data_IF_122708996264
#
_entry.id   IF_122708996264
#
_cell.length_a   1.000
_cell.length_b   1.000
_cell.length_c   1.000
_cell.angle_alpha   90.00
_cell.angle_beta   90.00
_cell.angle_gamma   90.00
#
_symmetry.space_group_name_H-M   'P 1'
#
loop_
_entity.id
_entity.type
_entity.pdbx_description
1 polymer ?
#
# COMPACT_ATOMS: atom_id res chain seq x y z
N UNK A 1 -4.83 24.91 6.33
CA UNK A 1 -5.04 24.44 4.98
C UNK A 1 -6.63 23.99 5.31
N UNK A 2 -6.29 24.06 3.71
CA UNK A 2 -8.27 23.10 3.20
C UNK A 2 -8.13 21.44 3.22
N UNK A 3 -7.52 20.89 3.54
CA UNK A 3 -7.30 19.99 3.86
C UNK A 3 -5.84 19.00 4.05
N UNK A 4 -5.86 17.94 5.22
CA UNK A 4 -4.62 17.51 5.89
C UNK A 4 -4.96 15.82 5.76
N UNK A 5 -3.94 15.30 5.38
CA UNK A 5 -3.45 13.81 4.90
C UNK A 5 -2.99 13.53 6.16
N UNK A 6 -3.06 12.60 6.84
CA UNK A 6 -2.45 12.12 7.23
C UNK A 6 -1.61 10.42 7.44
N UNK A 7 -0.65 10.33 6.74
CA UNK A 7 0.16 9.40 6.25
C UNK A 7 0.45 9.28 4.59
N UNK A 8 1.57 9.41 4.15
CA UNK A 8 1.86 9.58 2.84
C UNK A 8 2.26 8.16 1.86
N UNK A 9 1.48 7.01 2.23
CA UNK A 9 1.07 5.41 1.47
C UNK A 9 0.52 5.94 0.73
N UNK A 10 0.00 5.04 -0.26
CA UNK A 10 -0.59 4.72 -1.94
C UNK A 10 -1.78 6.00 -1.71
N UNK A 11 -2.69 5.37 -0.50
CA UNK A 11 -3.85 6.33 -0.55
C UNK A 11 -3.63 7.79 -0.43
N UNK A 12 -2.86 8.59 0.46
CA UNK A 12 -1.87 9.67 0.60
C UNK A 12 -1.73 10.42 -0.45
N UNK A 13 -0.98 9.47 -1.13
CA UNK A 13 -0.49 10.22 -2.34
C UNK A 13 -1.62 10.42 -3.33
N UNK A 14 -2.27 9.40 -3.74
CA UNK A 14 -3.46 9.60 -4.42
C UNK A 14 -3.92 10.83 -4.20
N UNK A 15 -4.46 10.96 -2.77
CA UNK A 15 -5.46 12.32 -2.76
C UNK A 15 -4.99 13.31 -2.34
N UNK A 16 -3.14 13.11 -2.45
CA UNK A 16 -2.80 14.58 -2.36
C UNK A 16 -2.42 15.47 -3.39
N UNK A 17 -1.73 14.37 -4.87
CA UNK A 17 -1.99 14.77 -6.27
C UNK A 17 -3.45 15.05 -6.39
N UNK A 18 -4.67 14.44 -6.61
CA UNK A 18 -6.01 14.79 -6.73
C UNK A 18 -6.18 16.57 -6.68
N UNK A 19 -6.33 16.40 -4.87
CA UNK A 19 -6.82 17.35 -4.41
C UNK A 19 -5.84 19.05 -4.42
N UNK A 20 -4.39 19.07 -4.83
CA UNK A 20 -3.46 19.66 -5.26
C UNK A 20 -3.47 20.00 -6.59
N UNK A 21 -4.14 19.72 -7.35
CA UNK A 21 -4.66 19.77 -8.51
C UNK A 21 -5.12 21.33 -9.03
N UNK A 22 -6.50 21.43 -8.14
CA UNK A 22 -6.79 22.93 -7.72
C UNK A 22 -5.82 24.06 -7.17
N UNK A 23 -4.91 24.89 -7.52
CA UNK A 23 -4.39 25.35 -6.92
C UNK A 23 -4.80 26.66 -5.99
N UNK A 24 -6.05 26.95 -5.93
CA UNK A 24 -6.51 27.63 -5.01
C UNK A 24 -6.75 26.42 -3.44
N UNK A 25 -6.77 25.34 -3.46
CA UNK A 25 -6.89 24.20 -2.51
C UNK A 25 -5.23 23.86 -2.02
N UNK A 26 -5.42 24.56 -0.77
CA UNK A 26 -4.17 24.29 0.19
C UNK A 26 -3.80 22.93 1.11
N UNK A 27 -2.82 21.96 0.66
CA UNK A 27 -3.19 20.80 0.74
C UNK A 27 -1.79 20.30 1.79
N UNK A 28 -2.19 19.64 2.78
CA UNK A 28 -0.78 19.24 3.93
C UNK A 28 -0.55 17.99 3.64
N UNK A 29 -0.16 17.19 3.33
CA UNK A 29 0.56 15.69 3.82
C UNK A 29 1.68 15.03 4.67
N UNK A 30 1.63 14.60 5.55
CA UNK A 30 2.18 14.04 7.17
C UNK A 30 2.51 12.85 6.53
N UNK A 31 3.87 12.96 6.93
CA UNK A 31 4.49 11.70 6.58
C UNK A 31 5.62 11.28 7.81
N UNK A 32 5.74 9.63 8.36
CA UNK A 32 6.30 9.29 9.39
C UNK A 32 7.93 9.15 8.99
N UNK A 33 7.84 8.90 7.79
CA UNK A 33 8.98 8.53 7.73
C UNK A 33 9.74 9.28 6.67
N UNK A 34 11.13 8.87 5.62
CA UNK A 34 11.35 9.87 4.73
C UNK A 34 11.01 9.94 3.23
N UNK A 35 11.93 10.15 2.20
CA UNK A 35 11.60 10.11 0.50
C UNK A 35 12.03 8.60 0.27
N UNK A 36 11.34 8.30 -0.59
CA UNK A 36 11.56 7.07 -1.39
C UNK A 36 12.86 6.93 -2.14
N UNK A 37 13.97 7.95 -1.93
CA UNK A 37 15.09 8.05 -2.58
C UNK A 37 16.01 6.57 -2.91
N UNK A 38 15.79 5.88 -2.11
CA UNK A 38 16.76 5.01 -1.86
C UNK A 38 17.07 3.90 -2.96
N UNK A 39 18.23 3.69 -3.33
CA UNK A 39 18.09 3.05 -5.01
C UNK A 39 17.30 1.48 -4.66
N UNK A 40 17.17 0.67 -3.35
CA UNK A 40 16.81 -0.69 -3.22
C UNK A 40 14.93 0.03 -3.31
N UNK A 41 14.70 1.23 -3.23
CA UNK A 41 12.98 1.21 -3.35
C UNK A 41 13.30 1.76 -4.91
N UNK A 42 14.29 2.03 -5.27
CA UNK A 42 13.96 1.90 -6.90
C UNK A 42 13.56 0.95 -7.93
N UNK A 43 14.83 -0.06 -7.21
CA UNK A 43 15.34 -1.47 -7.50
C UNK A 43 14.66 -2.64 -7.42
N UNK A 44 13.71 -2.73 -8.05
CA UNK A 44 12.90 -4.57 -7.94
C UNK A 44 13.79 -5.74 -7.02
N UNK A 45 14.54 -5.88 -7.18
CA UNK A 45 15.44 -6.76 -6.97
C UNK A 45 15.69 -6.08 -5.14
N UNK A 46 15.65 -4.73 -4.65
CA UNK A 46 15.57 -4.18 -3.58
C UNK A 46 14.54 -4.68 -2.27
N UNK A 47 13.26 -5.41 -3.10
CA UNK A 47 12.20 -5.61 -2.25
C UNK A 47 12.77 -6.90 -0.76
N UNK A 48 13.42 -8.00 -1.06
CA UNK A 48 13.92 -9.02 -0.10
C UNK A 48 14.53 -7.76 1.09
N UNK A 49 15.77 -6.89 0.90
CA UNK A 49 16.31 -6.10 1.80
C UNK A 49 15.48 -5.36 2.03
N UNK A 50 14.24 -4.70 1.64
CA UNK A 50 13.00 -3.35 2.28
C UNK A 50 12.56 -4.37 2.84
N UNK A 51 11.96 -5.25 2.59
CA UNK A 51 10.78 -6.19 3.75
C UNK A 51 11.32 -7.14 4.56
N UNK A 52 12.75 -7.04 4.97
CA UNK A 52 13.32 -7.71 5.84
C UNK A 52 13.60 -6.81 7.33
N UNK A 53 13.22 -5.66 6.95
CA UNK A 53 13.06 -4.68 7.88
C UNK A 53 14.59 -4.51 9.06
N UNK A 54 15.52 -4.99 8.38
CA UNK A 54 17.09 -4.77 8.39
C UNK A 54 17.67 -4.17 7.40
N UNK A 55 19.15 -3.44 7.63
CA UNK A 55 19.96 -3.00 7.06
C UNK A 55 19.13 -1.68 6.38
N UNK A 56 19.20 -1.12 5.56
CA UNK A 56 18.17 -0.27 4.67
C UNK A 56 16.81 -0.43 5.09
N UNK A 57 16.60 -1.34 5.00
CA UNK A 57 14.71 -1.93 5.20
C UNK A 57 14.53 -1.12 6.73
N UNK A 58 15.16 -1.12 7.54
CA UNK A 58 15.25 -0.33 9.02
C UNK A 58 14.66 1.33 8.97
N UNK A 59 15.08 1.97 8.05
CA UNK A 59 14.34 3.17 7.24
C UNK A 59 13.15 3.36 6.77
N UNK A 60 12.51 2.04 5.87
CA UNK A 60 11.64 1.97 4.76
C UNK A 60 10.53 1.29 5.54
N UNK A 61 10.75 0.51 6.76
CA UNK A 61 9.48 -0.48 7.39
C UNK A 61 9.60 -0.15 8.56
N UNK A 62 8.41 -0.03 9.07
CA UNK A 62 7.45 -0.17 10.86
C UNK A 62 7.80 -1.34 11.75
N UNK A 63 8.33 -2.98 10.78
CA UNK A 63 8.71 -3.61 11.52
C UNK A 63 7.79 -4.03 12.74
N UNK A 64 6.53 -3.83 12.04
CA UNK A 64 5.43 -5.01 13.36
C UNK A 64 5.78 -6.31 13.17
N UNK A 65 5.38 -6.80 14.59
CA UNK A 65 5.27 -7.77 14.46
C UNK A 65 4.04 -8.39 15.90
N UNK A 66 2.92 -9.08 15.47
CA UNK A 66 1.83 -9.78 15.85
C UNK A 66 2.43 -10.22 17.39
N UNK A 67 1.32 -9.88 18.13
CA UNK A 67 1.51 -10.96 19.54
C UNK A 67 1.26 -12.16 18.89
N UNK A 68 1.95 -13.32 20.26
CA UNK A 68 1.62 -14.69 19.66
C UNK A 68 0.47 -15.51 19.57
N UNK A 69 -0.01 -15.95 18.15
CA UNK A 69 -1.04 -16.88 17.69
C UNK A 69 -1.39 -18.11 18.08
N UNK A 70 -2.08 -18.03 19.19
CA UNK A 70 -2.35 -19.50 19.79
C UNK A 70 -2.70 -20.23 18.78
N UNK A 71 -3.72 -20.26 17.47
CA UNK A 71 -3.90 -21.48 16.40
C UNK A 71 -2.48 -21.63 16.09
N UNK A 72 -1.62 -20.89 15.67
CA UNK A 72 -0.03 -21.36 15.17
C UNK A 72 0.89 -21.07 15.88
N UNK A 73 0.73 -22.63 17.04
CA UNK A 73 1.64 -22.74 18.18
C UNK A 73 2.51 -21.53 18.81
N UNK A 74 1.69 -20.42 19.30
CA UNK A 74 2.22 -19.30 20.01
C UNK A 74 2.84 -18.30 18.96
N UNK A 75 3.10 -18.59 17.44
CA UNK A 75 4.45 -17.84 16.47
C UNK A 75 4.17 -16.72 16.82
N UNK A 76 5.13 -15.50 16.49
CA UNK A 76 4.83 -14.03 16.05
C UNK A 76 5.06 -13.90 14.59
N UNK A 77 4.32 -13.03 14.21
CA UNK A 77 4.75 -13.08 12.97
C UNK A 77 5.17 -11.89 12.21
N UNK A 78 6.38 -11.52 11.35
CA UNK A 78 6.85 -10.20 10.99
C UNK A 78 5.82 -9.72 10.38
N UNK A 79 5.11 -8.26 10.52
CA UNK A 79 4.26 -7.75 9.29
C UNK A 79 5.07 -6.94 8.99
N UNK A 80 5.48 -6.37 7.81
CA UNK A 80 6.19 -5.66 7.20
C UNK A 80 5.20 -4.31 6.77
N UNK A 81 5.52 -3.38 6.82
CA UNK A 81 4.54 -2.25 6.51
C UNK A 81 5.52 -1.20 6.48
N UNK A 82 5.50 -0.50 5.02
CA UNK A 82 6.44 0.86 4.76
C UNK A 82 6.22 1.78 5.08
N UNK A 83 6.93 2.64 4.84
CA UNK A 83 7.46 3.60 6.05
C UNK A 83 8.23 4.88 4.90
N UNK A 84 7.29 5.71 5.07
CA UNK A 84 8.21 7.00 3.71
C UNK A 84 6.78 7.41 2.77
N UNK A 85 7.27 8.83 1.95
CA UNK A 85 6.65 8.72 0.91
C UNK A 85 6.40 7.59 -0.13
N UNK A 86 4.99 7.19 -0.47
CA UNK A 86 4.86 5.74 -1.19
C UNK A 86 4.32 5.06 0.12
N UNK A 87 4.76 4.60 1.07
CA UNK A 87 4.02 3.80 1.93
C UNK A 87 4.72 2.40 1.37
N UNK A 88 3.65 1.16 1.90
CA UNK A 88 3.68 -0.19 1.58
C UNK A 88 4.24 -0.05 -0.24
N UNK A 89 3.98 0.69 -1.08
CA UNK A 89 4.21 0.34 -2.63
C UNK A 89 6.07 0.87 -2.68
N UNK A 90 6.40 1.18 -1.88
CA UNK A 90 8.00 1.30 -1.50
C UNK A 90 8.61 -0.19 -1.18
N UNK A 91 7.95 -1.08 -0.71
CA UNK A 91 8.52 -2.31 0.05
C UNK A 91 8.03 -3.63 -0.51
N UNK A 92 6.63 -3.32 -1.33
CA UNK A 92 5.73 -4.53 -2.12
C UNK A 92 6.51 -5.32 -2.85
N UNK A 93 6.14 -6.45 -3.26
CA UNK A 93 6.59 -7.21 -4.38
C UNK A 93 6.03 -7.25 -5.99
N UNK A 94 5.19 -5.49 -6.16
CA UNK A 94 5.07 -5.27 -7.31
C UNK A 94 4.20 -6.44 -7.96
N UNK A 95 3.51 -7.11 -7.68
CA UNK A 95 2.27 -7.83 -8.13
C UNK A 95 0.98 -6.55 -8.22
N UNK A 96 0.83 -6.55 -9.51
CA UNK A 96 -0.52 -6.04 -9.55
C UNK A 96 -1.60 -6.86 -9.90
N UNK A 97 -2.21 -6.82 -8.88
CA UNK A 97 -3.73 -7.35 -8.60
C UNK A 97 -5.03 -6.63 -8.12
N UNK A 98 -6.07 -6.85 -8.60
CA UNK A 98 -6.90 -6.14 -8.18
C UNK A 98 -7.60 -6.96 -6.87
N UNK A 99 -8.62 -6.65 -6.20
CA UNK A 99 -9.68 -7.46 -5.25
C UNK A 99 -10.52 -8.10 -6.63
N UNK A 100 -11.23 -9.97 -6.54
CA UNK A 100 -12.11 -10.27 -6.97
C UNK A 100 -13.31 -9.07 -7.35
N UNK A 101 -14.02 -9.36 -8.42
CA UNK A 101 -15.26 -8.29 -8.02
C UNK A 101 -16.39 -8.59 -6.75
N UNK A 102 -16.22 -9.58 -6.39
CA UNK A 102 -17.48 -10.03 -5.05
C UNK A 102 -16.93 -9.50 -4.29
N UNK A 103 -15.57 -9.03 -4.11
CA UNK A 103 -14.86 -8.05 -2.74
C UNK A 103 -15.53 -7.36 -2.89
N UNK A 104 -16.02 -6.70 -3.85
CA UNK A 104 -16.26 -4.98 -3.81
C UNK A 104 -18.02 -4.98 -3.90
N UNK A 105 -18.34 -6.00 -4.32
CA UNK A 105 -19.69 -5.98 -4.57
C UNK A 105 -20.67 -6.84 -2.94
N UNK A 106 -20.02 -7.33 -2.31
CA UNK A 106 -19.85 -7.43 -1.00
C UNK A 106 -19.47 -6.22 -0.27
N UNK A 107 -19.00 -5.36 -0.04
CA UNK A 107 -18.60 -4.28 0.08
C UNK A 107 -20.30 -3.31 0.07
N UNK A 108 -20.34 -3.44 -1.42
CA UNK A 108 -21.69 -2.54 -1.48
C UNK A 108 -22.90 -2.87 -0.68
N UNK A 109 -23.03 -4.30 -0.74
CA UNK A 109 -24.10 -5.25 0.15
C UNK A 109 -24.33 -4.91 1.36
N UNK A 110 -22.80 -4.94 2.04
CA UNK A 110 -22.74 -4.54 3.66
C UNK A 110 -23.13 -2.60 3.60
N UNK A 111 -23.77 -2.30 3.10
CA UNK A 111 -24.12 -0.63 2.83
C UNK A 111 -23.64 0.26 2.00
N UNK A 112 -22.11 -0.06 1.69
CA UNK A 112 -20.91 1.01 0.72
C UNK A 112 -21.45 0.95 -0.59
N UNK A 113 -22.33 2.36 -0.35
CA UNK A 113 -22.52 2.60 -1.85
C UNK A 113 -21.61 3.54 -2.56
N UNK A 114 -21.59 3.29 -3.49
CA UNK A 114 -20.21 3.21 -4.66
C UNK A 114 -19.22 2.70 -4.48
N UNK A 115 -18.97 1.35 -4.20
CA UNK A 115 -18.09 0.35 -3.58
C UNK A 115 -18.63 -1.08 -4.59
N UNK A 116 -19.15 -1.04 -5.35
CA UNK A 116 -19.65 -2.64 -6.06
C UNK A 116 -18.25 -2.46 -7.15
N UNK A 117 -18.10 -3.54 -8.04
CA UNK A 117 -17.14 -3.64 -8.77
C UNK A 117 -17.06 -2.56 -9.78
N UNK A 118 -18.40 -2.29 -10.37
CA UNK A 118 -18.36 -1.39 -11.48
C UNK A 118 -18.05 0.04 -11.50
N UNK A 119 -18.76 0.36 -10.28
CA UNK A 119 -18.36 1.73 -9.14
C UNK A 119 -17.09 1.98 -9.53
N UNK A 120 -16.09 1.41 -9.05
CA UNK A 120 -15.11 1.47 -8.59
C UNK A 120 -13.40 0.61 -10.11
N UNK A 121 -14.41 0.00 -11.14
CA UNK A 121 -13.69 0.19 -12.17
C UNK A 121 -13.53 1.84 -12.83
N UNK A 122 -14.15 2.16 -12.82
CA UNK A 122 -13.29 3.56 -13.45
C UNK A 122 -11.98 4.70 -12.82
N UNK A 123 -12.01 4.36 -11.88
CA UNK A 123 -11.01 4.49 -10.86
C UNK A 123 -9.72 3.76 -10.43
N UNK A 124 -9.97 2.30 -10.70
CA UNK A 124 -8.55 1.43 -11.23
C UNK A 124 -8.26 1.99 -12.73
N UNK A 125 -9.27 2.07 -13.96
CA UNK A 125 -8.58 2.50 -15.14
C UNK A 125 -7.68 3.63 -14.70
N UNK A 126 -8.38 4.91 -14.21
CA UNK A 126 -7.86 6.00 -14.31
C UNK A 126 -6.75 6.25 -13.43
N UNK A 127 -5.98 5.40 -12.34
CA UNK A 127 -5.08 5.34 -12.09
C UNK A 127 -3.85 4.32 -12.75
N UNK A 128 -4.32 3.75 -13.56
CA UNK A 128 -3.29 2.68 -14.42
C UNK A 128 -2.85 2.90 -15.54
N UNK A 129 -1.69 3.07 -15.96
CA UNK A 129 -0.87 3.23 -17.29
C UNK A 129 -0.34 2.27 -17.86
N UNK A 130 -1.36 1.13 -18.34
CA UNK A 130 -0.83 -0.61 -18.59
C UNK A 130 0.00 0.04 -19.86
N UNK A 131 1.06 -1.54 -20.05
CA UNK A 131 1.82 -1.06 -20.85
C UNK A 131 1.41 -1.39 -22.30
N UNK A 132 0.28 -2.25 -22.45
CA UNK A 132 -0.27 -2.83 -23.07
C UNK A 132 -1.79 -2.13 -24.08
N UNK A 133 -1.60 -0.69 -23.21
CA UNK A 133 -2.86 0.10 -23.43
C UNK A 133 -4.15 0.35 -22.93
N UNK A 134 -5.16 0.65 -23.62
CA UNK A 134 -6.27 0.55 -23.29
C UNK A 134 -6.83 -0.46 -23.26
N UNK A 135 -8.62 -0.61 -22.15
CA UNK A 135 -9.17 -1.76 -22.93
C UNK A 135 -10.32 -1.86 -21.82
N UNK A 136 -10.97 -2.61 -22.01
CA UNK A 136 -12.58 -2.52 -20.88
C UNK A 136 -11.87 -2.79 -19.65
N UNK A 137 -10.98 -3.29 -19.45
CA UNK A 137 -10.30 -3.79 -17.62
C UNK A 137 -9.40 -2.79 -17.34
N UNK A 138 -8.78 -1.94 -18.58
CA UNK A 138 -7.25 -1.36 -18.37
C UNK A 138 -7.48 -0.17 -18.68
N UNK A 139 -6.59 0.74 -17.75
CA UNK A 139 -6.54 1.90 -18.29
C UNK A 139 -5.13 2.41 -19.04
N UNK A 140 -4.73 3.07 -19.71
CA UNK A 140 -3.83 3.42 -20.80
C UNK A 140 -2.51 4.75 -19.92
N UNK A 141 -3.40 5.65 -19.66
CA UNK A 141 -3.10 6.94 -19.33
C UNK A 141 -3.21 7.32 -18.08
N UNK A 142 -3.20 6.57 -16.76
CA UNK A 142 -3.27 6.96 -15.62
C UNK A 142 -1.41 6.89 -15.36
N UNK A 143 -0.91 7.46 -14.20
CA UNK A 143 -0.33 7.82 -13.25
C UNK A 143 0.64 6.69 -13.09
N UNK A 144 0.03 5.28 -12.59
CA UNK A 144 0.82 4.51 -12.53
C UNK A 144 0.96 3.59 -13.23
N UNK A 145 2.01 3.21 -13.30
CA UNK A 145 3.04 2.40 -14.99
C UNK A 145 2.46 0.97 -13.92
N UNK A 146 2.02 -0.08 -15.06
CA UNK A 146 1.79 -1.52 -15.01
C UNK A 146 2.50 -1.91 -16.09
N UNK A 147 3.17 -3.01 -16.15
CA UNK A 147 3.96 -3.82 -16.82
C UNK A 147 3.80 -5.22 -17.19
N UNK A 148 3.98 -5.89 -17.94
CA UNK A 148 3.55 -7.55 -18.19
C UNK A 148 5.19 -7.95 -17.30
N UNK A 149 5.42 -8.88 -16.48
CA UNK A 149 6.30 -9.42 -16.13
C UNK A 149 7.56 -8.93 -16.42
N UNK A 150 8.65 -8.77 -15.77
CA UNK A 150 9.89 -8.54 -16.16
C UNK A 150 10.57 -9.64 -16.67
N UNK A 151 10.58 -10.66 -15.79
CA UNK A 151 10.53 -11.99 -15.73
C UNK A 151 10.27 -12.95 -16.39
N UNK A 152 9.70 -12.80 -17.37
CA UNK A 152 8.29 -13.37 -18.30
C UNK A 152 9.33 -14.74 -18.82
N UNK A 153 10.34 -13.94 -19.20
CA UNK A 153 11.40 -15.77 -19.76
C UNK A 153 12.50 -16.19 -19.03
N UNK A 154 11.89 -16.74 -18.00
CA UNK A 154 12.33 -17.76 -17.02
C UNK A 154 11.51 -18.87 -17.32
N UNK A 155 12.33 -20.25 -17.37
CA UNK A 155 11.33 -21.17 -17.99
C UNK A 155 10.80 -21.40 -16.59
N UNK A 156 10.89 -21.49 -15.43
CA UNK A 156 10.11 -22.06 -14.32
C UNK A 156 8.83 -21.32 -14.56
N UNK A 157 8.49 -20.14 -14.79
CA UNK A 157 7.43 -19.50 -14.90
C UNK A 157 6.79 -20.12 -15.70
N UNK A 158 7.37 -20.68 -16.94
CA UNK A 158 6.24 -20.93 -18.25
C UNK A 158 6.17 -22.93 -17.73
N UNK A 159 6.61 -23.33 -17.02
CA UNK A 159 6.43 -24.80 -16.56
C UNK A 159 5.84 -24.87 -15.29
N UNK A 160 5.46 -23.61 -14.48
CA UNK A 160 4.76 -23.61 -13.19
C UNK A 160 3.35 -23.20 -14.01
N UNK A 161 2.88 -22.18 -15.10
CA UNK A 161 1.72 -22.41 -15.44
C UNK A 161 1.32 -23.57 -16.50
N UNK A 162 2.29 -24.17 -16.94
CA UNK A 162 2.03 -25.42 -17.84
C UNK A 162 1.62 -26.32 -16.61
N UNK A 163 2.27 -26.81 -15.76
CA UNK A 163 2.20 -27.41 -14.35
C UNK A 163 0.46 -27.56 -14.10
N UNK A 164 0.04 -26.07 -13.78
CA UNK A 164 -1.57 -25.54 -13.55
C UNK A 164 -2.48 -26.28 -14.16
N UNK A 165 -1.92 -25.86 -15.64
CA UNK A 165 -2.85 -26.12 -17.12
C UNK A 165 -3.05 -27.66 -16.87
N UNK A 166 -1.82 -28.52 -16.79
CA UNK A 166 -2.05 -29.81 -16.57
C UNK A 166 -2.69 -30.75 -15.79
N UNK A 167 -3.07 -29.98 -14.52
CA UNK A 167 -3.56 -29.94 -13.16
C UNK A 167 -5.14 -29.78 -13.38
N UNK A 168 -5.58 -29.47 -14.82
CA UNK A 168 -6.77 -28.99 -15.00
C UNK A 168 -7.37 -27.67 -14.91
N UNK A 169 -6.24 -26.99 -14.44
CA UNK A 169 -6.65 -25.63 -14.57
C UNK A 169 -6.52 -24.26 -15.65
N UNK A 170 -7.57 -23.46 -15.75
CA UNK A 170 -7.18 -22.38 -16.71
C UNK A 170 -6.07 -21.87 -16.81
N UNK A 171 -6.24 -21.74 -18.07
CA UNK A 171 -5.12 -20.53 -18.36
C UNK A 171 -5.70 -19.38 -18.70
N UNK A 172 -5.05 -18.40 -18.10
CA UNK A 172 -5.34 -16.85 -17.90
C UNK A 172 -4.64 -15.84 -18.10
N UNK A 173 -4.75 -15.32 -19.45
CA UNK A 173 -3.71 -14.15 -19.99
C UNK A 173 -3.72 -13.06 -19.17
N UNK A 174 -5.20 -12.90 -18.05
CA UNK A 174 -5.62 -11.77 -17.50
C UNK A 174 -5.84 -11.65 -16.62
N UNK A 175 -4.90 -11.80 -15.40
CA UNK A 175 -5.71 -11.84 -14.14
C UNK A 175 -6.23 -10.75 -13.31
N UNK A 176 -6.62 -9.53 -14.36
CA UNK A 176 -7.43 -8.27 -14.02
C UNK A 176 -8.41 -8.23 -14.83
N UNK A 177 -8.39 -9.04 -15.50
CA UNK A 177 -9.43 -9.54 -16.95
C UNK A 177 -10.84 -9.12 -16.45
N UNK A 178 -11.55 -10.01 -17.77
CA UNK A 178 -12.69 -10.64 -16.99
C UNK A 178 -12.84 -11.69 -16.20
N UNK A 179 -12.03 -12.74 -15.96
CA UNK A 179 -12.10 -13.50 -15.04
C UNK A 179 -10.37 -13.56 -14.51
N UNK A 180 -10.66 -13.91 -12.45
CA UNK A 180 -9.46 -13.99 -11.76
C UNK A 180 -8.96 -14.59 -11.78
N UNK A 181 -9.34 -16.26 -12.01
CA UNK A 181 -8.77 -17.43 -12.20
C UNK A 181 -8.46 -18.32 -12.86
N UNK A 182 -7.38 -18.65 -12.75
CA UNK A 182 -6.46 -19.56 -13.50
C UNK A 182 -5.17 -19.05 -13.52
N UNK A 183 -4.28 -19.69 -14.19
CA UNK A 183 -2.34 -19.78 -14.25
C UNK A 183 -1.92 -18.79 -15.34
N UNK A 184 -1.66 -17.61 -14.67
CA UNK A 184 -1.16 -16.82 -15.96
C UNK A 184 0.09 -15.84 -15.73
N UNK A 185 0.51 -15.21 -16.13
CA UNK A 185 1.54 -14.25 -16.21
C UNK A 185 1.16 -12.30 -14.90
N UNK A 186 0.99 -12.59 -13.76
CA UNK A 186 0.81 -11.95 -13.08
C UNK A 186 1.45 -10.04 -13.73
N UNK A 187 0.77 -8.83 -14.00
CA UNK A 187 1.51 -7.79 -13.90
C UNK A 187 1.94 -7.50 -13.26
N UNK A 188 2.93 -6.20 -13.11
CA UNK A 188 3.76 -5.67 -12.11
C UNK A 188 3.52 -4.12 -12.14
N UNK A 189 3.56 -3.57 -10.95
CA UNK A 189 4.10 -2.29 -11.02
C UNK A 189 5.18 -1.31 -11.21
N UNK A 190 5.71 -2.23 -12.25
CA UNK A 190 7.20 -1.38 -12.61
C UNK A 190 7.15 -1.37 -13.93
N UNK A 191 7.85 0.12 -14.20
CA UNK A 191 7.54 1.31 -15.43
C UNK A 191 9.28 1.16 -15.79
N UNK A 192 9.96 0.95 -16.96
CA UNK A 192 10.88 0.85 -17.57
C UNK A 192 12.11 0.45 -16.50
N UNK A 193 11.61 -0.67 -16.11
CA UNK A 193 12.97 -1.60 -15.03
C UNK A 193 13.23 -0.78 -14.05
N UNK A 194 12.16 -0.26 -13.08
CA UNK A 194 12.09 0.23 -11.88
C UNK A 194 10.97 0.55 -11.54
N UNK A 195 10.81 0.13 -10.17
CA UNK A 195 9.55 0.22 -9.46
C UNK A 195 8.49 1.16 -9.29
N UNK A 196 7.23 1.18 -9.44
CA UNK A 196 6.20 2.32 -9.60
C UNK A 196 5.69 2.53 -8.14
N UNK A 197 6.48 3.24 -7.16
CA UNK A 197 5.93 3.24 -6.12
C UNK A 197 4.73 4.49 -6.05
N UNK A 198 3.98 4.87 -5.21
CA UNK A 198 3.17 5.44 -5.59
C UNK A 198 3.90 7.27 -5.44
N UNK A 199 4.74 7.07 -4.15
CA UNK A 199 5.51 8.10 -4.27
C UNK A 199 5.94 8.91 -5.34
N UNK A 200 6.56 7.96 -6.45
CA UNK A 200 7.05 8.18 -7.73
C UNK A 200 5.93 8.53 -8.64
N UNK A 201 4.49 7.83 -8.89
CA UNK A 201 3.59 8.26 -9.48
C UNK A 201 3.07 9.09 -9.71
N UNK A 202 2.33 9.37 -8.69
CA UNK A 202 1.55 10.46 -7.88
C UNK A 202 1.82 11.68 -7.58
N UNK A 203 3.59 11.90 -6.33
CA UNK A 203 3.46 12.71 -5.74
C UNK A 203 5.02 13.58 -6.60
N UNK A 204 6.05 12.88 -6.62
CA UNK A 204 7.19 13.35 -7.78
C UNK A 204 6.53 13.95 -8.89
N UNK A 205 5.80 14.04 -9.98
CA UNK A 205 5.30 14.79 -11.02
C UNK A 205 4.30 16.10 -10.49
N UNK A 206 4.31 16.40 -9.16
CA UNK A 206 3.89 17.04 -8.62
C UNK A 206 4.10 18.24 -7.74
N UNK A 207 5.50 17.98 -7.45
CA UNK A 207 6.31 18.13 -5.94
C UNK A 207 6.72 20.14 -6.30
N UNK A 208 6.40 20.50 -7.13
CA UNK A 208 6.29 21.97 -8.07
C UNK A 208 5.34 22.81 -7.12
N UNK A 209 4.64 22.11 -7.00
CA UNK A 209 3.11 22.23 -6.92
C UNK A 209 2.85 23.64 -5.56
N UNK A 210 2.96 24.78 -5.50
CA UNK A 210 3.09 25.69 -4.42
C UNK A 210 1.73 25.55 -3.47
N UNK A 211 0.74 24.63 -3.80
CA UNK A 211 -0.08 24.36 -2.73
C UNK A 211 -0.11 23.10 -2.32
N UNK A 212 0.72 22.18 -2.62
CA UNK A 212 1.16 21.17 -1.66
C UNK A 212 2.15 21.16 -0.76
N UNK A 213 2.19 21.21 0.41
CA UNK A 213 3.09 21.19 1.56
C UNK A 213 3.36 19.83 1.70
N UNK A 214 4.86 19.27 1.97
CA UNK A 214 4.84 17.89 2.39
C UNK A 214 5.91 17.51 3.70
N UNK A 215 5.00 17.27 4.49
CA UNK A 215 6.05 17.37 5.82
C UNK A 215 6.51 16.12 6.17
N UNK A 216 7.93 15.57 6.26
CA UNK A 216 8.47 14.16 6.04
C UNK A 216 9.14 14.53 7.44
N UNK A 217 9.48 13.13 7.93
CA UNK A 217 9.85 12.36 9.23
C UNK A 217 8.79 13.43 10.13
N UNK A 218 7.62 13.30 10.25
CA UNK A 218 6.49 13.92 10.98
C UNK A 218 5.53 12.87 11.64
N UNK A 219 5.29 12.74 12.87
CA UNK A 219 4.61 11.26 13.05
C UNK A 219 3.58 12.07 13.74
N UNK A 220 2.29 11.53 12.79
CA UNK A 220 0.96 12.15 13.57
C UNK A 220 0.60 11.51 15.36
N UNK A 221 0.60 11.75 15.87
CA UNK A 221 -0.14 11.64 17.13
C UNK A 221 -1.45 11.48 17.77
N UNK A 222 -2.57 12.59 17.22
CA UNK A 222 -3.78 12.49 17.66
C UNK A 222 -4.72 13.53 16.78
N UNK A 223 -6.01 13.40 16.44
CA UNK A 223 -6.53 13.62 16.20
C UNK A 223 -7.51 15.32 16.84
N UNK A 224 -7.93 15.94 16.26
CA UNK A 224 -8.17 17.56 17.49
C UNK A 224 -10.13 16.94 16.93
N UNK A 225 -10.82 17.36 18.02
CA UNK A 225 -11.89 17.51 17.89
C UNK A 225 -12.60 18.72 18.13
N UNK A 226 -14.08 19.33 18.08
CA UNK A 226 -14.60 19.91 18.58
C UNK A 226 -15.89 19.46 18.54
N UNK A 227 -16.30 18.90 19.73
CA UNK A 227 -17.65 18.13 19.99
C UNK A 227 -16.99 16.58 18.90
N UNK A 228 -18.10 16.79 17.91
CA UNK A 228 -17.82 15.19 17.62
C UNK A 228 -17.27 15.40 15.62
N UNK A 229 -17.19 17.18 15.56
CA UNK A 229 -16.07 17.17 14.07
C UNK A 229 -14.55 17.65 14.44
N UNK A 230 -13.90 16.27 13.73
CA UNK A 230 -12.66 16.62 13.33
C UNK A 230 -11.84 18.03 13.18
N UNK A 231 -11.53 18.65 13.55
CA UNK A 231 -11.02 19.96 13.04
C UNK A 231 -9.50 20.41 12.66
N UNK A 232 -8.67 19.05 12.83
CA UNK A 232 -7.13 19.03 12.79
C UNK A 232 -6.48 18.05 13.43
N UNK A 233 -5.25 17.77 13.30
CA UNK A 233 -4.60 17.21 14.05
C UNK A 233 -3.15 17.32 14.84
N UNK A 234 -2.44 16.94 16.19
CA UNK A 234 -1.16 17.15 16.04
C UNK A 234 -0.06 16.17 15.33
N UNK A 235 1.11 16.63 15.21
CA UNK A 235 1.80 15.61 14.65
C UNK A 235 3.22 15.94 15.78
N UNK A 236 4.47 14.89 15.52
CA UNK A 236 6.05 15.69 15.88
C UNK A 236 6.96 15.33 15.00
N UNK A 237 7.55 16.50 15.15
CA UNK A 237 8.72 16.85 14.15
C UNK A 237 9.78 16.86 15.06
N UNK A 238 11.11 16.75 14.62
CA UNK A 238 11.71 17.02 15.37
C UNK A 238 11.90 16.95 16.86
N UNK A 239 10.87 15.93 17.57
CA UNK A 239 10.63 16.12 18.83
C UNK A 239 9.60 17.31 19.72
N UNK A 240 9.41 18.31 18.66
CA UNK A 240 8.71 19.24 19.15
C UNK A 240 7.05 18.60 18.51
N UNK A 241 5.98 19.24 19.11
CA UNK A 241 5.31 18.90 18.89
C UNK A 241 4.19 20.25 18.14
N UNK A 242 3.48 19.86 17.08
CA UNK A 242 2.69 21.02 16.12
C UNK A 242 1.63 20.80 15.75
N UNK A 243 0.59 21.62 15.88
CA UNK A 243 -0.92 21.66 15.86
C UNK A 243 -1.38 22.30 14.67
N UNK A 244 -2.38 21.48 13.43
CA UNK A 244 -2.68 22.05 12.47
C UNK A 244 -4.08 22.11 12.07
N UNK A 245 -4.44 22.79 11.69
CA UNK A 245 -6.30 22.63 11.32
C UNK A 245 -6.58 23.12 10.23
N UNK A 246 -7.60 22.07 9.66
CA UNK A 246 -8.25 21.89 8.36
C UNK A 246 -9.64 22.39 8.62
N UNK A 247 -9.90 23.27 7.05
CA UNK A 247 -10.78 24.25 7.53
C UNK A 247 -12.46 23.14 6.55
N UNK A 248 -11.46 22.16 5.85
CA UNK A 248 -12.32 21.02 5.11
C UNK A 248 -12.54 19.86 5.57
N UNK A 249 -11.22 19.39 5.69
CA UNK A 249 -11.13 17.90 6.44
C UNK A 249 -9.67 17.55 6.19
N UNK A 250 -10.12 16.32 7.26
CA UNK A 250 -8.79 15.19 8.07
C UNK A 250 -8.95 14.26 7.30
N UNK A 251 -7.66 13.37 6.89
CA UNK A 251 -7.94 12.45 6.02
C UNK A 251 -6.76 11.27 6.46
N UNK A 252 -7.45 10.17 7.27
CA UNK A 252 -6.51 9.37 7.50
C UNK A 252 -6.24 8.14 7.05
N UNK A 253 -4.55 8.55 6.76
CA UNK A 253 -4.28 7.55 5.38
C UNK A 253 -2.89 6.61 6.34
N UNK A 254 -3.11 6.29 7.33
CA UNK A 254 -1.87 5.63 8.23
C UNK A 254 -1.82 4.33 7.72
N UNK A 255 -2.60 3.55 7.24
CA UNK A 255 -2.83 2.20 6.46
C UNK A 255 -3.37 1.67 7.21
N UNK A 256 -3.27 0.06 7.58
CA UNK A 256 -4.87 -1.24 8.18
C UNK A 256 -4.45 -1.08 9.73
N UNK A 257 -2.94 -1.06 9.83
CA UNK A 257 -2.42 -1.15 11.51
C UNK A 257 -2.60 0.83 11.42
N UNK A 258 -2.13 1.75 11.29
CA UNK A 258 -1.83 2.67 11.66
C UNK A 258 -3.23 3.73 12.08
N UNK A 259 -3.90 3.66 10.89
CA UNK A 259 -5.22 4.29 10.57
C UNK A 259 -6.00 3.83 12.30
N UNK A 260 -6.49 2.61 12.85
CA UNK A 260 -7.08 2.22 13.91
C UNK A 260 -6.28 2.61 15.41
N UNK A 261 -5.13 2.74 15.13
CA UNK A 261 -4.26 3.42 15.90
C UNK A 261 -4.39 4.83 16.28
N UNK A 262 -4.34 5.42 15.19
CA UNK A 262 -4.25 6.97 15.39
C UNK A 262 -6.28 7.12 15.88
N UNK A 263 -7.21 6.48 15.49
CA UNK A 263 -8.07 7.20 15.57
C UNK A 263 -8.49 6.42 17.29
N UNK A 264 -8.11 5.33 17.81
CA UNK A 264 -7.90 4.91 19.40
C UNK A 264 -7.01 6.04 20.55
N UNK A 265 -5.80 6.36 19.53
CA UNK A 265 -5.03 7.66 20.71
C UNK A 265 -5.51 8.87 20.26
N UNK A 266 -7.25 9.11 19.35
CA UNK A 266 -7.42 10.43 19.84
C UNK A 266 -9.13 10.09 20.05
N UNK A 267 -9.16 8.72 20.76
CA UNK A 267 -10.29 8.72 21.57
C UNK A 267 -11.44 8.09 20.76
N UNK A 268 -11.39 7.50 19.53
CA UNK A 268 -12.33 6.76 18.59
C UNK A 268 -11.44 5.28 18.90
N UNK A 269 -12.86 4.13 19.58
CA UNK A 269 -12.82 2.86 19.49
C UNK A 269 -13.36 2.29 20.55
N UNK A 270 -13.13 1.04 20.52
CA UNK A 270 -13.59 0.80 22.10
C UNK A 270 -13.68 1.67 23.38
N UNK A 271 -14.76 2.10 23.71
CA UNK A 271 -15.04 3.18 24.80
C UNK A 271 -14.36 2.84 26.35
N UNK A 272 -14.33 1.23 26.96
CA UNK A 272 -13.67 0.94 28.20
C UNK A 272 -12.35 0.67 27.65
N UNK A 273 -11.35 0.16 26.53
CA UNK A 273 -10.42 -0.03 26.14
C UNK A 273 -9.75 1.28 26.13
N UNK A 274 -10.25 2.24 25.79
CA UNK A 274 -9.77 3.47 25.30
C UNK A 274 -9.65 4.05 26.95
N UNK A 275 -10.78 3.90 27.68
CA UNK A 275 -10.29 4.71 28.86
C UNK A 275 -9.61 3.73 29.98
N UNK A 276 -9.02 2.63 29.77
CA UNK A 276 -7.87 1.65 30.43
C UNK A 276 -6.60 2.27 29.77
N UNK A 277 -6.27 3.16 29.08
CA UNK A 277 -5.08 3.59 28.33
C UNK A 277 -5.29 5.00 29.41
N UNK A 278 -6.43 5.47 29.60
CA UNK A 278 -6.54 7.13 30.65
C UNK A 278 -6.90 8.19 29.35
N UNK A 279 -7.50 7.82 28.64
CA UNK A 279 -7.44 8.77 27.48
C UNK A 279 -8.68 8.77 27.29
N UNK A 280 -9.36 10.02 26.86
CA UNK A 280 -11.07 10.52 26.92
C UNK A 280 -11.66 9.77 26.13
N UNK A 281 -13.21 9.23 25.63
CA UNK A 281 -13.52 8.30 24.96
C UNK A 281 -14.57 10.04 23.90
N UNK A 282 -14.02 10.28 22.77
CA UNK A 282 -15.07 11.31 21.56
C UNK A 282 -15.71 10.17 20.75
N UNK A 283 -15.75 9.37 20.42
CA UNK A 283 -16.66 8.14 20.34
C UNK A 283 -17.13 6.58 20.13
N UNK A 284 -18.05 6.34 21.13
CA UNK A 284 -17.44 4.35 21.65
C UNK A 284 -17.98 3.76 20.00
N UNK A 285 -16.64 2.92 19.04
CA UNK A 285 -16.76 2.58 18.13
C UNK A 285 -16.24 1.20 18.20
N UNK A 286 -16.93 0.31 18.37
CA UNK A 286 -16.08 -0.76 18.89
C UNK A 286 -15.73 -1.81 17.95
N UNK A 287 -15.63 -1.18 16.56
CA UNK A 287 -15.10 -2.09 15.16
C UNK A 287 -13.92 -1.59 15.24
N UNK A 288 -13.44 -0.55 15.56
CA UNK A 288 -11.96 0.15 15.64
C UNK A 288 -11.12 -0.82 15.69
N UNK A 289 -9.89 -0.82 14.78
CA UNK A 289 -8.99 -1.95 14.97
C UNK A 289 -9.13 -3.25 15.07
N UNK A 290 -10.25 -3.40 14.74
CA UNK A 290 -11.27 -4.94 14.85
C UNK A 290 -11.00 -5.70 13.84
N UNK A 291 -11.29 -6.76 13.37
CA UNK A 291 -11.08 -7.48 12.30
C UNK A 291 -10.33 -7.72 11.40
N UNK A 292 -9.22 -7.31 11.64
CA UNK A 292 -8.23 -7.32 10.59
C UNK A 292 -8.04 -8.44 10.17
N UNK A 293 -8.29 -8.58 8.30
CA UNK A 293 -7.90 -8.96 7.28
C UNK A 293 -6.73 -9.38 6.59
N UNK A 294 -6.34 -10.31 6.46
CA UNK A 294 -5.18 -9.76 5.01
C UNK A 294 -5.39 -11.70 4.07
N UNK A 295 -4.53 -11.45 2.92
CA UNK A 295 -5.00 -12.66 2.24
C UNK A 295 -4.33 -13.56 2.03
N UNK A 296 -4.87 -14.79 2.57
CA UNK A 296 -3.45 -16.28 2.56
C UNK A 296 -2.74 -16.29 1.83
N UNK A 297 -1.71 -16.47 1.80
CA UNK A 297 -0.78 -17.08 0.87
C UNK A 297 0.22 -18.14 0.83
N UNK A 298 0.94 -19.14 0.40
CA UNK A 298 1.43 -19.66 0.42
C UNK A 298 2.50 -20.04 -0.34
N UNK A 299 3.87 -19.90 -0.12
CA UNK A 299 5.04 -20.06 -0.65
C UNK A 299 5.52 -21.54 -0.79
N UNK A 300 5.32 -22.39 -2.17
CA UNK A 300 5.71 -23.34 -2.30
C UNK A 300 7.55 -23.47 -3.18
N UNK A 301 8.07 -24.40 -2.14
CA UNK A 301 9.63 -23.96 -2.65
C UNK A 301 9.93 -25.98 -3.20
N UNK A 302 10.57 -25.75 -4.01
CA UNK A 302 11.33 -26.69 -4.83
C UNK A 302 12.43 -26.32 -5.07
N UNK A 303 13.72 -27.53 -5.01
CA UNK A 303 14.86 -27.88 -5.27
C UNK A 303 14.90 -28.25 -6.76
N UNK A 304 15.55 -27.36 -7.55
CA UNK A 304 16.12 -26.98 -9.11
C UNK A 304 17.07 -28.23 -9.28
N UNK A 305 16.87 -29.33 -9.87
CA UNK A 305 17.90 -30.19 -10.50
C UNK A 305 18.52 -29.65 -11.93
N UNK A 306 18.17 -28.90 -12.52
CA UNK A 306 19.05 -27.86 -13.26
C UNK A 306 19.44 -26.75 -13.07
N UNK A 307 20.75 -26.04 -13.42
CA UNK A 307 20.45 -24.36 -12.94
C UNK A 307 19.79 -23.36 -13.07
N UNK A 308 18.76 -23.33 -13.30
CA UNK A 308 17.44 -22.67 -14.29
C UNK A 308 17.11 -21.69 -12.41
N UNK A 309 17.07 -21.72 -11.55
CA UNK A 309 16.49 -20.98 -10.52
C UNK A 309 16.35 -19.58 -10.82
N UNK A 310 15.58 -18.50 -9.99
CA UNK A 310 15.32 -17.53 -10.41
C UNK A 310 16.98 -16.63 -9.31
N UNK A 311 16.82 -17.24 -8.36
CA UNK A 311 18.11 -16.58 -8.05
C UNK A 311 19.39 -16.19 -8.44
N UNK A 312 19.65 -16.47 -9.67
CA UNK A 312 20.76 -16.36 -10.69
C UNK A 312 20.38 -15.13 -11.42
N UNK A 313 18.96 -14.55 -11.32
CA UNK A 313 18.54 -13.24 -12.01
C UNK A 313 18.64 -12.38 -11.34
N UNK A 314 18.66 -12.70 -10.28
CA UNK A 314 18.22 -12.33 -8.71
C UNK A 314 19.79 -11.28 -8.08
N UNK A 315 20.95 -12.16 -8.55
CA UNK A 315 21.84 -12.03 -7.78
C UNK A 315 23.10 -11.33 -8.83
N UNK A 316 22.70 -11.27 -9.87
CA UNK A 316 23.97 -10.20 -10.89
C UNK A 316 24.79 -10.93 -10.67
N UNK A 317 26.12 -9.76 -11.59
CA UNK A 317 27.56 -10.19 -11.55
C UNK A 317 28.43 -10.08 -10.41
N UNK A 318 27.75 -9.30 -9.27
CA UNK A 318 28.44 -8.88 -7.83
C UNK A 318 27.41 -9.70 -6.70
N UNK A 319 27.08 -11.19 -6.79
CA UNK A 319 26.64 -12.23 -6.12
C UNK A 319 26.88 -11.55 -4.74
N UNK A 320 25.43 -11.48 -4.01
CA UNK A 320 25.61 -11.59 -2.83
C UNK A 320 25.45 -12.58 -2.13
N UNK A 321 26.27 -13.65 -1.73
CA UNK A 321 26.49 -14.77 -1.22
C UNK A 321 25.35 -14.44 0.36
N UNK A 322 24.17 -15.58 0.53
CA UNK A 322 24.02 -15.64 1.64
C UNK A 322 24.81 -16.63 2.39
#
# INVERSE_FOLDING_TARGET
FDYIIAGAGSAGCVLANRLSKDPSIKVLLIEAGGSDWHPFVRMPAGVLELMSGEGAGKNYNYGFWTEGQPHLNNRKLFTPRGKGVGGSSNINGMLYIRGHARDYDIWRQLGNEGWSYDEVMPYFKKAERNQNGESEFHGGDGELGVSNPVFSNNPLHKTFINAGIEAGYPYNEDLNGATQEGFGPAQQTIWNGKRESTGQSFIKPVLDRKNLTISKMSVTKKLLFKGNKCIGLEYIKNKTVYSVFAEREVMVCGGAINSPQLLQLSGIGRGDYIKKWGLDVVADLPGVGENLQDHLDILSHYECTQPVTDARHMMGPFGWGF
#
